data_IF_338925102231
#
_entry.id   IF_338925102231
#
_cell.length_a   1.000
_cell.length_b   1.000
_cell.length_c   1.000
_cell.angle_alpha   90.00
_cell.angle_beta   90.00
_cell.angle_gamma   90.00
#
_symmetry.space_group_name_H-M   'P 1'
#
loop_
_entity.id
_entity.type
_entity.pdbx_description
1 polymer ?
#
# COMPACT_ATOMS: atom_id res chain seq x y z
N UNK A 1 18.38 6.77 -0.71
CA UNK A 1 17.71 5.54 0.15
C UNK A 1 18.62 4.64 -0.97
N UNK A 2 18.83 3.40 0.25
CA UNK A 2 19.94 2.54 -0.75
C UNK A 2 18.59 1.64 -1.59
N UNK A 3 19.22 1.39 -3.18
CA UNK A 3 19.01 0.90 -4.43
C UNK A 3 18.12 -0.33 -4.09
N UNK A 4 18.14 -0.88 -3.13
CA UNK A 4 17.32 -2.02 -2.56
C UNK A 4 15.39 -1.47 -2.13
N UNK A 5 15.97 -0.43 -1.25
CA UNK A 5 14.65 0.10 -1.06
C UNK A 5 13.97 0.72 -1.63
N UNK A 6 14.53 1.46 -2.60
CA UNK A 6 13.77 2.06 -4.22
C UNK A 6 13.08 0.54 -4.86
N UNK A 7 13.78 -0.76 -4.97
CA UNK A 7 12.83 -1.67 -5.64
C UNK A 7 11.78 -2.13 -5.14
N UNK A 8 11.90 -2.32 -3.52
CA UNK A 8 10.59 -2.82 -3.04
C UNK A 8 9.41 -1.82 -3.02
N UNK A 9 9.74 -0.79 -2.77
CA UNK A 9 8.57 0.43 -3.12
C UNK A 9 8.38 0.56 -4.56
N UNK A 10 8.93 -0.09 -5.42
CA UNK A 10 8.44 0.03 -7.16
C UNK A 10 7.99 -1.14 -7.05
N UNK A 11 7.79 -2.36 -6.62
CA UNK A 11 6.91 -3.97 -6.43
C UNK A 11 5.49 -3.49 -5.66
N UNK A 12 5.51 -2.18 -5.15
CA UNK A 12 4.78 -2.30 -4.11
C UNK A 12 3.53 -1.63 -5.39
N UNK A 13 4.46 -0.48 -5.58
CA UNK A 13 3.38 0.35 -6.96
C UNK A 13 3.17 -0.45 -8.06
N UNK A 14 4.12 -1.45 -8.50
CA UNK A 14 3.51 -2.25 -9.35
C UNK A 14 2.14 -3.20 -8.98
N UNK A 15 1.91 -3.70 -8.06
CA UNK A 15 0.91 -4.48 -7.66
C UNK A 15 -0.26 -3.38 -7.21
N UNK A 16 -0.19 -2.05 -6.87
CA UNK A 16 -0.84 -1.47 -6.98
C UNK A 16 -1.57 -0.39 -8.19
N UNK A 17 -0.82 -0.34 -9.03
CA UNK A 17 -1.46 -0.02 -9.97
C UNK A 17 -2.22 -1.50 -11.12
N UNK A 18 -1.63 -2.62 -10.55
CA UNK A 18 -2.53 -3.48 -11.33
C UNK A 18 -3.47 -3.95 -10.86
N UNK A 19 -3.58 -3.47 -9.66
CA UNK A 19 -4.77 -3.01 -8.63
C UNK A 19 -6.23 -2.52 -9.52
N UNK A 20 -5.24 -1.30 -9.24
CA UNK A 20 -6.40 0.04 -10.06
C UNK A 20 -6.13 -0.42 -11.37
N UNK A 21 -6.05 -0.32 -12.75
CA UNK A 21 -6.15 -0.80 -13.09
C UNK A 21 -6.96 -2.21 -13.69
N UNK A 22 -7.41 -2.96 -13.06
CA UNK A 22 -7.98 -4.16 -12.94
C UNK A 22 -9.48 -3.77 -12.19
N UNK A 23 -9.99 -2.32 -12.29
CA UNK A 23 -11.27 -1.46 -11.85
C UNK A 23 -11.10 -2.14 -10.46
N UNK A 24 -9.81 -2.09 -9.66
CA UNK A 24 -9.90 -2.88 -8.38
C UNK A 24 -10.31 -4.94 -8.94
N UNK A 25 -10.03 -5.25 -9.16
CA UNK A 25 -9.94 -6.89 -9.61
C UNK A 25 -9.24 -7.11 -8.65
N UNK A 26 -8.98 -7.74 -7.62
CA UNK A 26 -8.24 -8.58 -6.85
C UNK A 26 -7.43 -9.57 -7.63
N UNK A 27 -7.57 -10.17 -8.76
CA UNK A 27 -6.77 -11.73 -9.12
C UNK A 27 -5.71 -10.91 -9.98
N UNK A 28 -5.51 -9.35 -10.32
CA UNK A 28 -4.43 -8.96 -11.10
C UNK A 28 -3.43 -8.66 -10.20
N UNK A 29 -3.98 -8.06 -9.05
CA UNK A 29 -3.28 -8.03 -7.62
C UNK A 29 -2.33 -9.11 -7.40
N UNK A 30 -3.48 -10.47 -7.05
CA UNK A 30 -2.63 -11.20 -6.42
C UNK A 30 -1.56 -12.05 -6.98
N UNK A 31 -1.80 -12.10 -8.35
CA UNK A 31 -0.86 -13.00 -8.97
C UNK A 31 0.56 -11.61 -8.78
N UNK A 32 0.49 -10.26 -8.67
CA UNK A 32 1.76 -9.73 -8.64
C UNK A 32 2.61 -9.89 -7.25
N UNK A 33 1.74 -10.22 -6.22
CA UNK A 33 1.70 -10.40 -4.64
C UNK A 33 2.87 -11.79 -4.75
N UNK A 34 1.65 -12.56 -5.43
CA UNK A 34 2.11 -14.21 -5.19
C UNK A 34 3.80 -14.09 -5.88
N UNK A 35 4.00 -13.34 -7.41
CA UNK A 35 4.99 -13.35 -7.41
C UNK A 35 6.59 -12.53 -6.82
N UNK A 36 6.00 -11.45 -6.52
CA UNK A 36 7.32 -10.86 -5.67
C UNK A 36 6.98 -11.42 -4.46
N UNK A 37 6.21 -12.02 -3.83
CA UNK A 37 6.86 -12.40 -2.04
C UNK A 37 7.36 -13.69 -2.71
N UNK A 38 6.53 -14.39 -3.56
CA UNK A 38 7.85 -15.99 -3.89
C UNK A 38 8.81 -15.82 -4.34
N UNK A 39 9.62 -15.06 -4.65
CA UNK A 39 10.93 -14.75 -5.29
C UNK A 39 12.32 -14.92 -4.83
N UNK A 40 12.11 -14.80 -3.38
CA UNK A 40 13.04 -15.06 -2.36
C UNK A 40 12.77 -15.01 -1.09
N UNK A 41 13.48 -15.69 -0.01
CA UNK A 41 13.07 -16.03 0.86
C UNK A 41 12.79 -14.80 1.88
N UNK A 42 12.96 -13.89 2.27
CA UNK A 42 12.10 -12.60 2.89
C UNK A 42 11.34 -11.70 1.74
N UNK A 43 10.95 -12.07 0.60
CA UNK A 43 10.33 -11.43 -0.98
C UNK A 43 8.90 -11.00 0.40
N UNK A 44 7.99 -11.75 0.66
CA UNK A 44 7.01 -11.10 1.74
C UNK A 44 7.08 -9.90 2.55
N UNK A 45 8.45 -10.11 3.40
CA UNK A 45 8.81 -8.95 4.04
C UNK A 45 8.95 -7.47 3.45
N UNK A 46 9.94 -7.79 2.23
CA UNK A 46 10.57 -7.44 1.36
C UNK A 46 8.97 -6.14 0.66
N UNK A 47 8.13 -6.84 -0.02
CA UNK A 47 7.22 -6.28 -0.62
C UNK A 47 6.15 -5.96 0.56
N UNK A 48 6.15 -6.21 2.14
CA UNK A 48 5.60 -5.47 3.09
C UNK A 48 6.09 -3.69 3.30
N UNK A 49 7.42 -3.92 3.58
CA UNK A 49 7.96 -2.63 3.58
C UNK A 49 7.94 -1.80 2.18
N UNK A 50 7.51 -2.78 1.30
CA UNK A 50 6.81 -1.27 0.14
C UNK A 50 5.76 -0.95 -0.18
N UNK A 51 5.14 -1.65 0.29
CA UNK A 51 3.66 -0.77 0.53
C UNK A 51 3.93 -0.24 1.78
N UNK A 52 4.55 -0.13 2.85
CA UNK A 52 4.87 0.55 4.04
C UNK A 52 5.33 2.46 3.47
N UNK A 53 5.99 1.85 2.71
CA UNK A 53 6.95 2.98 1.90
C UNK A 53 5.94 3.48 0.97
N UNK A 54 5.20 2.99 0.28
CA UNK A 54 4.13 3.68 -0.95
C UNK A 54 2.54 4.27 0.30
N UNK A 55 2.64 3.44 0.72
CA UNK A 55 1.48 4.19 1.94
C UNK A 55 1.82 5.39 2.76
N UNK A 56 2.94 5.46 3.02
CA UNK A 56 3.89 6.97 3.32
C UNK A 56 4.11 7.88 2.34
N UNK A 57 4.12 7.72 0.86
CA UNK A 57 3.99 8.23 -0.08
C UNK A 57 2.50 9.18 -0.27
N UNK A 58 1.68 7.70 -0.38
CA UNK A 58 0.49 8.71 -0.61
C UNK A 58 -0.27 9.32 0.20
N UNK A 59 -0.01 9.22 1.94
CA UNK A 59 -0.10 10.04 2.81
C UNK A 59 0.10 11.22 3.01
N UNK A 60 1.92 11.50 2.62
CA UNK A 60 1.76 12.58 2.27
C UNK A 60 1.01 13.66 1.46
N UNK A 61 1.51 13.05 0.21
CA UNK A 61 0.27 13.58 -0.73
C UNK A 61 -1.12 14.13 -0.20
N UNK A 62 -1.31 13.33 0.35
CA UNK A 62 -2.75 13.60 1.07
C UNK A 62 -2.81 14.80 1.97
N UNK A 63 -1.50 14.56 2.85
CA UNK A 63 -1.40 15.96 3.85
C UNK A 63 -1.27 17.11 3.16
N UNK A 64 -0.49 17.04 1.80
CA UNK A 64 -0.08 18.57 1.00
C UNK A 64 -1.42 18.91 0.44
N UNK A 65 -2.32 18.26 -0.17
CA UNK A 65 -3.92 18.00 -0.80
C UNK A 65 -4.96 19.14 -0.12
N UNK A 66 -4.57 18.28 1.22
CA UNK A 66 -6.13 18.65 2.02
C UNK A 66 -5.47 19.73 2.75
N UNK A 67 -4.01 19.92 3.12
CA UNK A 67 -3.81 20.88 4.68
C UNK A 67 -3.46 20.37 6.10
N UNK A 68 -4.25 18.72 6.17
CA UNK A 68 -4.73 18.77 6.87
C UNK A 68 -3.44 17.24 7.04
N UNK A 69 -2.91 17.00 8.60
CA UNK A 69 -2.05 16.57 9.12
C UNK A 69 -2.29 14.62 9.06
N UNK A 70 -1.38 13.46 9.14
CA UNK A 70 -1.25 12.52 8.91
C UNK A 70 -1.85 11.96 9.99
N UNK A 71 -1.57 12.89 11.34
CA UNK A 71 -2.55 11.76 12.29
C UNK A 71 -3.91 11.85 12.22
N UNK A 72 -4.66 13.22 12.09
CA UNK A 72 -6.06 13.20 11.91
C UNK A 72 -6.27 12.87 10.54
N UNK A 73 -5.64 12.52 9.69
CA UNK A 73 -6.37 11.59 8.41
C UNK A 73 -6.19 10.62 8.69
N UNK A 74 -5.37 9.83 9.22
CA UNK A 74 -5.17 8.05 10.00
C UNK A 74 -6.18 7.89 10.58
N UNK A 75 -6.93 8.81 11.69
CA UNK A 75 -7.97 8.89 12.59
C UNK A 75 -9.09 9.01 11.73
N UNK A 76 -9.26 9.89 10.89
CA UNK A 76 -10.66 10.01 9.94
C UNK A 76 -10.96 8.62 9.42
N UNK A 77 -9.37 7.88 8.77
CA UNK A 77 -10.07 6.55 8.55
C UNK A 77 -10.14 5.49 9.18
N UNK A 78 -9.33 5.91 10.24
CA UNK A 78 -9.98 4.43 11.52
C UNK A 78 -11.25 4.56 11.69
N UNK A 79 -11.76 5.88 11.94
CA UNK A 79 -13.19 5.74 12.35
C UNK A 79 -14.42 5.37 11.09
N UNK A 80 -14.25 5.94 9.95
CA UNK A 80 -15.21 5.34 8.69
C UNK A 80 -14.52 3.40 9.01
N UNK A 81 -13.88 3.05 9.11
CA UNK A 81 -13.60 1.49 8.73
C UNK A 81 -14.36 0.86 9.69
N UNK A 82 -14.02 1.62 11.15
CA UNK A 82 -14.91 1.08 12.35
C UNK A 82 -16.75 1.17 12.18
N UNK A 83 -16.95 2.30 11.50
CA UNK A 83 -18.70 2.37 11.01
C UNK A 83 -18.91 1.90 10.07
N UNK A 84 -18.14 1.49 8.92
CA UNK A 84 -18.40 0.42 8.13
C UNK A 84 -18.20 -1.35 8.73
N UNK A 85 -17.73 -1.73 10.00
CA UNK A 85 -17.88 -2.95 10.34
C UNK A 85 -18.85 -3.40 11.72
N UNK A 86 -19.53 -2.81 12.06
CA UNK A 86 -20.49 -2.65 12.98
C UNK A 86 -20.53 -4.34 13.56
N UNK A 87 -20.30 -5.65 12.75
CA UNK A 87 -20.36 -6.85 13.49
C UNK A 87 -19.34 -7.85 12.94
N UNK A 88 -18.50 -8.52 13.95
CA UNK A 88 -18.25 -9.53 13.98
C UNK A 88 -18.07 -9.97 15.17
#
# INVERSE_FOLDING_TARGET
MSHEKAEWTRRAIDVMTAWSAGHCDSRFAAKRVAAYAGEEPDGAMKLAVGFINLSAMLLTEVEQLSGTDATTILQDIARFTFELSPET
#
